data_IF_834671602451
#
_entry.id   IF_834671602451
#
_cell.length_a   1.000
_cell.length_b   1.000
_cell.length_c   1.000
_cell.angle_alpha   90.00
_cell.angle_beta   90.00
_cell.angle_gamma   90.00
#
_symmetry.space_group_name_H-M   'P 1'
#
loop_
_entity.id
_entity.type
_entity.pdbx_description
1 polymer ?
#
# COMPACT_ATOMS: atom_id res chain seq x y z
N UNK A 1 31.84 2.99 -11.00
CA UNK A 1 31.02 1.68 -11.56
C UNK A 1 30.31 1.59 -10.29
N UNK A 2 29.06 1.31 -10.08
CA UNK A 2 28.70 0.86 -8.86
C UNK A 2 28.25 -0.85 -9.03
N UNK A 3 29.22 -2.09 -8.81
CA UNK A 3 29.39 -3.21 -9.09
C UNK A 3 27.77 -3.84 -7.88
N UNK A 4 27.03 -4.42 -8.48
CA UNK A 4 25.98 -4.50 -8.02
C UNK A 4 25.92 -5.81 -6.45
N UNK A 5 25.16 -5.26 -5.90
CA UNK A 5 25.06 -6.25 -4.46
C UNK A 5 24.77 -7.78 -5.26
N UNK A 6 25.02 -8.65 -4.13
CA UNK A 6 24.82 -9.85 -4.49
C UNK A 6 23.18 -10.47 -4.41
N UNK A 7 22.79 -11.22 -4.85
CA UNK A 7 21.45 -11.70 -4.90
C UNK A 7 20.84 -11.43 -3.03
N UNK A 8 19.94 -11.04 -2.97
CA UNK A 8 19.29 -11.21 -1.72
C UNK A 8 18.30 -11.64 -1.55
N UNK A 9 17.71 -12.80 -0.65
CA UNK A 9 15.95 -13.16 -0.26
C UNK A 9 15.16 -12.34 0.49
N UNK A 10 14.01 -11.83 -0.02
CA UNK A 10 13.38 -11.51 0.74
C UNK A 10 11.72 -12.01 0.62
N UNK A 11 10.62 -12.17 1.63
CA UNK A 11 9.42 -12.86 1.51
C UNK A 11 9.29 -14.24 1.53
N UNK A 12 10.52 -14.83 2.12
CA UNK A 12 10.21 -16.67 1.58
C UNK A 12 9.46 -16.85 3.16
N UNK A 13 9.31 -16.25 3.97
CA UNK A 13 7.95 -16.45 5.16
C UNK A 13 7.12 -15.10 4.97
N UNK A 14 6.30 -15.30 5.05
CA UNK A 14 5.21 -13.98 5.40
C UNK A 14 5.97 -12.89 6.28
N UNK A 15 6.45 -13.85 7.54
CA UNK A 15 7.21 -12.81 8.71
C UNK A 15 8.94 -12.03 8.04
N UNK A 16 9.05 -12.21 6.95
CA UNK A 16 9.72 -11.88 6.33
C UNK A 16 9.62 -9.74 5.40
N UNK A 17 7.99 -10.18 5.64
CA UNK A 17 7.74 -9.28 4.60
C UNK A 17 6.51 -8.29 5.91
N UNK A 18 6.70 -7.68 7.01
CA UNK A 18 5.53 -6.76 7.55
C UNK A 18 4.98 -5.21 6.81
N UNK A 19 3.87 -5.61 6.89
CA UNK A 19 3.34 -3.91 6.70
C UNK A 19 2.12 -3.51 7.78
N UNK A 20 2.22 -2.50 8.41
CA UNK A 20 1.34 -2.14 9.21
C UNK A 20 1.00 -0.53 8.35
N UNK A 21 -0.54 -0.01 8.74
CA UNK A 21 -1.43 0.83 8.50
C UNK A 21 -1.14 1.56 9.08
N UNK A 22 -1.10 2.99 8.35
CA UNK A 22 -0.91 3.92 9.61
C UNK A 22 -1.77 5.06 8.85
N UNK A 23 -2.79 5.29 9.57
CA UNK A 23 -4.39 6.18 9.36
C UNK A 23 -3.54 7.79 9.43
N UNK A 24 -3.00 8.24 10.37
CA UNK A 24 -2.86 9.34 10.83
C UNK A 24 -3.47 9.85 11.61
N UNK A 25 -4.63 9.37 12.19
CA UNK A 25 -5.80 9.79 13.32
C UNK A 25 -6.39 8.76 13.71
N UNK A 26 -6.79 8.95 14.98
CA UNK A 26 -7.51 7.69 15.89
C UNK A 26 -8.73 7.35 15.86
N UNK A 27 -9.38 6.30 16.20
CA UNK A 27 -10.82 5.89 16.25
C UNK A 27 -11.36 7.16 17.37
N UNK A 28 -12.92 7.45 17.18
CA UNK A 28 -13.62 8.58 18.21
C UNK A 28 -13.76 7.83 19.72
N UNK A 29 -13.91 6.43 19.37
CA UNK A 29 -14.37 5.79 20.87
C UNK A 29 -15.89 5.61 20.77
N UNK A 30 -16.99 6.34 19.47
CA UNK A 30 -18.48 6.35 19.72
C UNK A 30 -19.16 5.78 18.21
N UNK A 31 -20.08 5.52 18.06
CA UNK A 31 -20.20 5.42 16.54
C UNK A 31 -20.79 4.07 16.28
N UNK A 32 -21.89 4.04 15.14
CA UNK A 32 -22.29 2.81 14.28
C UNK A 32 -21.29 1.77 13.73
N UNK A 33 -20.07 2.29 13.68
CA UNK A 33 -19.22 1.40 13.25
C UNK A 33 -18.06 0.93 14.41
N UNK A 34 -18.01 -0.60 14.76
CA UNK A 34 -17.12 -0.95 15.07
C UNK A 34 -16.12 -1.02 14.63
N UNK A 35 -14.45 -0.65 14.64
CA UNK A 35 -13.16 -0.72 14.00
C UNK A 35 -12.54 -1.66 14.67
N UNK A 36 -11.58 -2.57 13.82
CA UNK A 36 -10.68 -3.58 14.67
C UNK A 36 -9.92 -3.24 14.05
N UNK A 37 -8.56 -2.97 14.74
CA UNK A 37 -7.50 -3.47 14.55
C UNK A 37 -6.49 -5.07 14.53
N UNK A 38 -6.38 -5.13 12.79
CA UNK A 38 -6.15 -6.87 13.11
C UNK A 38 -4.92 -7.07 12.34
N UNK A 39 -4.20 -7.61 12.53
CA UNK A 39 -3.10 -8.85 12.50
C UNK A 39 -3.70 -9.63 11.55
N UNK A 40 -3.48 -10.23 9.94
CA UNK A 40 -3.16 -11.01 9.67
C UNK A 40 -2.27 -11.91 8.93
N UNK A 41 -1.83 -12.94 8.74
CA UNK A 41 -1.02 -13.89 8.01
C UNK A 41 -1.07 -14.75 6.94
N UNK A 42 -0.85 -15.03 6.30
CA UNK A 42 -1.18 -15.51 4.80
C UNK A 42 -2.62 -15.49 4.20
N UNK A 43 -3.16 -14.31 4.27
CA UNK A 43 -4.65 -13.92 4.19
C UNK A 43 -4.79 -12.58 3.41
N UNK A 44 -5.74 -12.56 2.28
CA UNK A 44 -5.81 -11.31 1.22
C UNK A 44 -7.20 -10.30 2.65
N UNK A 45 -7.50 -9.24 2.67
CA UNK A 45 -7.83 -8.17 3.17
C UNK A 45 -9.20 -8.86 2.71
N UNK A 46 -9.90 -9.01 1.78
CA UNK A 46 -11.07 -9.72 0.98
C UNK A 46 -11.44 -10.89 1.51
N UNK A 47 -10.40 -11.83 1.72
CA UNK A 47 -10.83 -13.38 2.80
C UNK A 47 -10.94 -12.52 4.01
N UNK A 48 -10.24 -11.95 4.72
CA UNK A 48 -10.40 -11.00 6.45
C UNK A 48 -11.73 -10.36 6.30
N UNK A 49 -12.22 -9.77 5.21
CA UNK A 49 -13.56 -8.68 5.06
C UNK A 49 -14.60 -9.94 5.33
N UNK A 50 -14.41 -11.00 4.14
CA UNK A 50 -15.94 -11.85 4.61
C UNK A 50 -15.49 -12.48 5.82
N UNK A 51 -14.80 -12.97 6.16
CA UNK A 51 -14.84 -14.06 7.49
C UNK A 51 -15.59 -12.56 8.39
N UNK A 52 -15.25 -11.76 8.51
CA UNK A 52 -15.54 -10.33 9.72
C UNK A 52 -16.97 -10.39 9.28
N UNK A 53 -17.54 -9.96 8.02
CA UNK A 53 -18.94 -10.07 7.96
C UNK A 53 -19.43 -11.51 8.18
N UNK A 54 -19.38 -12.61 8.46
CA UNK A 54 -19.78 -13.47 8.63
C UNK A 54 -19.70 -13.49 10.35
N UNK A 55 -18.48 -13.14 11.05
CA UNK A 55 -18.69 -13.28 12.62
C UNK A 55 -19.75 -12.25 12.79
N UNK A 56 -19.66 -10.94 12.45
CA UNK A 56 -20.39 -10.01 13.03
C UNK A 56 -21.69 -10.09 12.19
N UNK A 57 -22.06 -10.82 11.16
CA UNK A 57 -23.50 -11.15 10.94
C UNK A 57 -24.16 -9.94 9.96
N UNK A 58 -23.30 -9.39 9.28
CA UNK A 58 -23.44 -8.41 8.38
C UNK A 58 -23.55 -8.90 7.20
N UNK A 59 -23.57 -7.84 6.01
CA UNK A 59 -23.09 -7.91 4.42
C UNK A 59 -21.42 -7.50 4.29
N UNK A 60 -21.12 -8.14 3.40
CA UNK A 60 -19.72 -7.68 2.97
C UNK A 60 -19.59 -6.35 2.70
N UNK A 61 -20.48 -5.81 2.06
CA UNK A 61 -20.95 -4.30 1.41
C UNK A 61 -20.79 -3.12 3.27
N UNK A 62 -20.87 -4.07 4.19
CA UNK A 62 -21.10 -3.44 5.56
C UNK A 62 -19.34 -3.08 6.20
N UNK A 63 -18.78 -4.09 5.41
CA UNK A 63 -17.18 -4.01 5.93
C UNK A 63 -16.57 -3.15 5.09
N UNK A 64 -15.24 -1.78 5.84
CA UNK A 64 -14.83 -1.04 5.39
C UNK A 64 -13.41 -1.05 5.59
N UNK A 65 -12.42 -0.82 4.70
CA UNK A 65 -11.27 -0.77 4.85
C UNK A 65 -10.54 0.39 3.87
N UNK A 66 -9.08 0.32 4.14
CA UNK A 66 -8.42 2.23 3.90
C UNK A 66 -7.72 1.50 2.27
N UNK A 67 -6.80 0.25 2.81
CA UNK A 67 -6.11 -0.59 1.29
C UNK A 67 -6.10 -1.93 1.94
N UNK A 68 -5.71 -2.43 0.56
CA UNK A 68 -5.94 -4.00 0.49
C UNK A 68 -4.24 -3.95 0.85
N UNK A 69 -4.03 -5.48 1.50
CA UNK A 69 -2.82 -5.43 2.12
C UNK A 69 -2.37 -6.70 1.33
N UNK A 70 -1.06 -7.40 1.28
CA UNK A 70 0.05 -8.55 0.63
C UNK A 70 -1.49 -9.39 1.60
N UNK A 71 -1.04 -10.83 0.79
CA UNK A 71 -1.40 -12.76 1.03
C UNK A 71 -0.24 -13.02 1.82
N UNK A 72 0.86 -12.56 1.04
CA UNK A 72 2.31 -13.66 1.70
C UNK A 72 2.84 -12.17 2.59
N UNK A 73 2.19 -12.12 3.25
CA UNK A 73 2.68 -10.91 4.71
C UNK A 73 2.33 -11.40 6.02
N UNK A 74 2.69 -10.30 6.56
CA UNK A 74 2.01 -10.25 8.44
C UNK A 74 1.79 -8.92 8.36
N UNK A 75 0.30 -8.65 7.95
CA UNK A 75 -0.13 -6.94 7.89
C UNK A 75 -0.71 -6.80 8.96
N UNK A 76 -1.26 -5.57 9.51
CA UNK A 76 -1.79 -4.90 10.50
C UNK A 76 -2.91 -3.63 9.75
N UNK A 77 -3.76 -3.51 9.77
CA UNK A 77 -4.88 -2.80 9.19
C UNK A 77 -5.71 -3.05 9.85
N UNK A 78 -6.88 -1.32 9.80
CA UNK A 78 -7.79 -0.90 10.30
C UNK A 78 -9.00 -1.71 9.22
N UNK A 79 -9.96 -2.41 10.21
CA UNK A 79 -11.21 -2.86 8.94
C UNK A 79 -12.25 -2.24 9.82
N UNK A 80 -13.45 -1.40 9.49
CA UNK A 80 -14.52 -0.87 9.95
C UNK A 80 -15.93 -1.82 9.49
N UNK A 81 -16.67 -2.31 10.90
CA UNK A 81 -17.86 -3.02 10.30
C UNK A 81 -18.59 -2.26 11.01
N UNK A 82 -20.20 -1.88 9.68
CA UNK A 82 -21.36 -1.32 10.17
C UNK A 82 -22.48 -1.73 10.93
N UNK A 83 -22.27 -1.92 12.58
CA UNK A 83 -23.45 -2.26 13.45
C UNK A 83 -24.17 -0.96 14.24
N UNK A 84 -24.97 -0.83 13.20
CA UNK A 84 -25.78 0.59 14.02
C UNK A 84 -26.74 -0.09 15.24
N UNK A 85 -26.42 0.25 16.03
CA UNK A 85 -27.82 -0.11 17.34
C UNK A 85 -27.09 -1.46 17.82
N UNK A 86 -26.33 -1.99 17.73
CA UNK A 86 -26.09 -3.37 17.64
C UNK A 86 -24.76 -3.66 18.97
N UNK A 87 -24.30 -4.31 19.65
CA UNK A 87 -23.32 -4.61 20.23
C UNK A 87 -22.54 -5.65 19.42
N UNK A 88 -20.87 -5.61 19.95
CA UNK A 88 -19.90 -6.45 19.10
C UNK A 88 -20.02 -7.60 19.59
N UNK A 89 -19.79 -8.62 19.10
CA UNK A 89 -20.26 -9.92 19.02
C UNK A 89 -19.15 -10.35 20.18
N UNK A 90 -19.27 -11.45 21.17
CA UNK A 90 -18.72 -11.39 22.19
C UNK A 90 -17.03 -11.63 22.22
N UNK A 91 -16.93 -12.38 21.54
CA UNK A 91 -15.92 -12.95 21.23
C UNK A 91 -15.40 -13.35 19.39
N UNK A 92 -14.69 -12.22 18.88
CA UNK A 92 -14.73 -11.93 17.71
C UNK A 92 -13.68 -13.03 17.19
N UNK A 93 -12.62 -12.59 18.20
CA UNK A 93 -11.42 -13.31 17.91
C UNK A 93 -11.52 -15.42 17.83
N UNK A 94 -12.42 -16.02 19.15
CA UNK A 94 -12.53 -16.84 18.96
C UNK A 94 -13.59 -17.59 17.63
N UNK A 95 -14.16 -16.79 17.34
CA UNK A 95 -15.20 -16.59 16.23
C UNK A 95 -14.07 -16.86 14.66
N UNK A 96 -13.23 -16.04 14.79
CA UNK A 96 -11.99 -15.96 13.95
C UNK A 96 -10.90 -17.18 13.72
N UNK A 97 -10.76 -17.75 15.25
CA UNK A 97 -9.69 -19.14 15.10
C UNK A 97 -10.82 -20.06 14.32
N UNK A 98 -11.85 -20.09 15.23
CA UNK A 98 -12.62 -21.60 14.43
C UNK A 98 -12.88 -21.74 12.80
N UNK A 99 -12.77 -20.55 11.98
CA UNK A 99 -12.57 -20.46 11.14
C UNK A 99 -11.47 -20.68 10.36
N UNK A 100 -10.32 -20.72 11.07
CA UNK A 100 -9.00 -21.20 10.61
C UNK A 100 -8.28 -22.27 10.84
N UNK A 101 -9.13 -22.89 11.95
CA UNK A 101 -8.74 -23.83 12.70
C UNK A 101 -7.91 -25.00 11.88
N UNK A 102 -8.34 -25.40 10.44
CA UNK A 102 -7.66 -26.24 9.08
C UNK A 102 -6.73 -26.26 8.86
N UNK A 103 -5.96 -24.58 9.14
CA UNK A 103 -5.03 -24.52 8.04
C UNK A 103 -4.20 -23.65 8.99
N UNK A 104 -3.11 -24.55 9.48
CA UNK A 104 -1.87 -23.63 10.81
C UNK A 104 -0.89 -22.75 10.20
N UNK A 105 -1.34 -22.15 8.69
CA UNK A 105 -0.64 -21.26 7.69
C UNK A 105 -0.84 -20.13 7.77
N UNK A 106 -2.63 -20.15 8.08
CA UNK A 106 -2.58 -18.67 8.03
C UNK A 106 -3.52 -18.01 9.54
N UNK A 107 -3.22 -17.35 9.98
CA UNK A 107 -3.81 -16.59 11.39
C UNK A 107 -4.54 -15.15 11.35
N UNK A 108 -5.47 -14.74 12.27
CA UNK A 108 -5.62 -13.55 12.66
C UNK A 108 -5.91 -12.98 13.61
N UNK A 109 -4.87 -12.33 14.22
CA UNK A 109 -5.77 -11.52 15.59
C UNK A 109 -6.07 -10.29 15.77
N UNK A 110 -7.03 -10.26 16.82
CA UNK A 110 -7.37 -9.04 16.90
C UNK A 110 -6.62 -8.29 17.98
N UNK A 111 -6.32 -7.02 17.31
CA UNK A 111 -5.02 -6.72 18.66
C UNK A 111 -5.85 -5.34 19.33
N UNK A 112 -7.31 -4.63 18.32
CA UNK A 112 -7.59 -3.23 19.09
C UNK A 112 -8.96 -3.69 18.39
N UNK A 113 -10.31 -2.71 19.32
CA UNK A 113 -11.14 -2.38 19.21
C UNK A 113 -11.63 -1.29 19.10
N UNK A 114 -12.56 -0.32 18.70
CA UNK A 114 -13.28 1.29 18.83
C UNK A 114 -14.06 1.28 18.39
N UNK A 115 -14.75 2.04 18.44
CA UNK A 115 -16.18 2.62 18.09
C UNK A 115 -15.77 4.21 17.28
N UNK A 116 -16.40 4.25 15.94
CA UNK A 116 -16.63 4.82 15.08
C UNK A 116 -17.48 5.42 14.44
N UNK A 117 -17.43 6.65 14.16
CA UNK A 117 -18.81 7.44 13.40
C UNK A 117 -19.05 6.89 11.93
N UNK A 118 -18.22 6.65 11.49
CA UNK A 118 -17.88 6.89 10.05
C UNK A 118 -16.94 5.38 9.77
N UNK A 119 -18.02 4.65 8.49
CA UNK A 119 -16.98 3.66 7.92
C UNK A 119 -15.87 4.31 7.08
N UNK A 120 -14.54 3.17 7.62
CA UNK A 120 -13.61 3.09 6.80
C UNK A 120 -13.77 3.01 5.10
N UNK A 121 -13.07 4.36 4.66
CA UNK A 121 -13.05 4.32 3.11
C UNK A 121 -11.42 3.73 2.64
N UNK A 122 -11.97 3.46 1.33
CA UNK A 122 -10.80 3.28 0.92
C UNK A 122 -9.73 4.84 0.82
N UNK A 123 -8.12 4.44 0.60
CA UNK A 123 -7.19 5.49 0.68
C UNK A 123 -7.65 7.09 1.66
N UNK A 124 -7.84 6.58 2.70
CA UNK A 124 -8.09 7.45 3.82
C UNK A 124 -7.02 7.23 4.61
N UNK A 125 -6.12 6.01 4.73
CA UNK A 125 -4.82 5.93 5.33
C UNK A 125 -3.65 6.91 4.94
N UNK A 126 -3.03 7.42 5.82
CA UNK A 126 -1.47 8.25 5.57
C UNK A 126 -0.65 7.26 4.38
N UNK A 127 -0.01 6.01 5.08
CA UNK A 127 0.46 5.32 4.70
C UNK A 127 0.69 4.12 5.54
N UNK A 128 1.98 3.72 4.88
CA UNK A 128 2.00 2.36 5.31
C UNK A 128 3.50 2.23 6.45
N UNK A 129 3.65 1.19 6.93
CA UNK A 129 5.13 1.03 7.59
C UNK A 129 5.45 -0.51 7.01
N UNK A 130 6.75 -0.60 6.55
CA UNK A 130 7.25 -1.72 6.16
C UNK A 130 8.40 -2.17 6.68
N UNK A 131 8.38 -3.41 7.11
CA UNK A 131 9.51 -4.23 7.67
C UNK A 131 9.79 -5.33 7.07
N UNK A 132 11.31 -5.07 6.49
CA UNK A 132 11.26 -6.03 5.46
C UNK A 132 13.00 -6.99 5.93
N UNK A 133 12.61 -8.16 5.57
CA UNK A 133 14.03 -9.08 6.32
C UNK A 133 14.33 -9.27 5.34
N UNK A 134 16.36 -9.19 4.89
CA UNK A 134 16.67 -9.57 3.56
C UNK A 134 17.59 -10.88 4.51
N UNK A 135 18.05 -11.90 3.94
CA UNK A 135 18.64 -12.78 4.00
C UNK A 135 19.54 -13.11 2.54
N UNK A 136 20.02 -14.49 2.84
CA UNK A 136 21.22 -14.77 1.54
C UNK A 136 22.87 -13.61 1.67
N UNK A 137 23.82 -14.16 0.82
CA UNK A 137 24.93 -13.66 0.71
C UNK A 137 24.98 -11.98 0.35
N UNK A 138 23.70 -11.01 0.23
CA UNK A 138 23.24 -9.62 0.25
C UNK A 138 24.16 -9.53 1.77
N UNK A 139 23.51 -10.21 2.83
CA UNK A 139 23.87 -9.49 4.53
C UNK A 139 25.60 -9.40 4.61
N UNK A 140 26.43 -10.28 4.00
CA UNK A 140 27.15 -10.36 4.80
C UNK A 140 27.92 -9.50 3.08
N UNK A 141 27.87 -9.01 2.58
CA UNK A 141 28.33 -8.03 1.84
C UNK A 141 28.82 -6.61 2.24
N UNK A 142 30.34 -6.45 2.12
CA UNK A 142 29.99 -5.09 2.92
C UNK A 142 30.29 -3.72 2.52
N UNK A 143 29.68 -3.60 1.16
CA UNK A 143 29.46 -2.98 0.99
C UNK A 143 27.44 -2.55 1.37
N UNK A 144 27.03 -2.85 1.26
CA UNK A 144 25.29 -3.51 1.62
C UNK A 144 25.17 -1.92 2.66
N UNK A 145 26.25 -1.92 3.98
CA UNK A 145 25.56 -0.74 4.56
C UNK A 145 26.15 0.59 4.06
N UNK A 146 27.07 0.66 3.43
CA UNK A 146 27.42 2.11 2.87
C UNK A 146 26.25 2.49 1.62
N UNK A 147 25.91 1.24 1.01
CA UNK A 147 24.38 1.73 0.28
C UNK A 147 23.10 2.01 0.73
N UNK A 148 23.22 1.48 1.93
CA UNK A 148 21.69 1.77 2.87
C UNK A 148 21.99 3.00 2.99
N UNK A 149 23.28 3.70 3.29
CA UNK A 149 23.36 4.85 3.97
C UNK A 149 22.88 6.32 2.58
N UNK A 150 23.39 5.89 2.05
CA UNK A 150 23.68 6.37 0.38
C UNK A 150 21.84 6.69 -0.03
N UNK A 151 20.98 5.33 0.19
CA UNK A 151 19.74 5.82 0.00
C UNK A 151 19.13 6.65 1.43
N UNK A 152 19.03 6.73 2.35
CA UNK A 152 18.62 7.33 3.47
C UNK A 152 19.10 8.47 3.26
N UNK A 153 20.13 8.83 3.30
CA UNK A 153 20.46 10.51 2.94
C UNK A 153 19.97 11.18 0.98
N UNK A 154 20.06 10.06 0.38
CA UNK A 154 19.74 10.54 -1.05
C UNK A 154 18.06 10.07 -1.38
N UNK A 155 17.82 9.49 -0.84
CA UNK A 155 16.65 9.20 -0.99
C UNK A 155 16.62 7.56 -1.99
N UNK A 156 15.11 7.71 -2.67
CA UNK A 156 15.24 5.96 -3.80
C UNK A 156 13.82 6.90 -4.79
N UNK A 157 14.64 6.80 -6.05
CA UNK A 157 13.68 6.92 -7.13
C UNK A 157 12.34 6.04 -7.06
N UNK A 158 10.62 6.53 -6.97
CA UNK A 158 9.87 5.95 -6.27
C UNK A 158 9.25 5.60 -7.65
N UNK A 159 10.21 3.98 -8.64
CA UNK A 159 9.54 3.67 -9.69
C UNK A 159 8.33 2.91 -9.33
N UNK A 160 7.31 2.76 -10.44
CA UNK A 160 6.22 1.61 -10.32
C UNK A 160 7.00 0.33 -10.34
N UNK A 161 6.83 -0.44 -9.79
CA UNK A 161 7.29 -2.12 -9.82
C UNK A 161 6.79 -2.77 -10.94
N UNK A 162 7.67 -4.43 -11.32
CA UNK A 162 6.63 -5.13 -12.36
C UNK A 162 5.37 -5.60 -12.31
N UNK A 163 5.00 -5.39 -10.79
CA UNK A 163 3.23 -6.40 -10.26
C UNK A 163 2.71 -5.15 -10.80
N UNK A 164 3.07 -3.72 -11.07
CA UNK A 164 1.53 -2.74 -11.63
C UNK A 164 1.59 -3.12 -12.92
N UNK A 165 2.31 -3.67 -14.01
CA UNK A 165 2.32 -4.21 -15.18
C UNK A 165 1.68 -5.41 -15.41
N UNK A 166 1.28 -6.54 -14.46
CA UNK A 166 0.59 -7.67 -14.86
C UNK A 166 1.88 -8.60 -14.98
N UNK A 167 1.51 -9.90 -14.88
CA UNK A 167 2.00 -11.05 -15.31
C UNK A 167 2.80 -10.57 -16.57
N UNK A 168 4.38 -10.57 -16.75
CA UNK A 168 4.81 -10.76 -18.28
C UNK A 168 4.94 -9.33 -18.98
N UNK A 169 4.44 -8.27 -18.10
CA UNK A 169 3.88 -6.77 -18.52
C UNK A 169 2.28 -6.67 -19.19
N UNK A 170 1.87 -7.88 -19.41
CA UNK A 170 0.54 -7.82 -19.91
C UNK A 170 -0.78 -7.14 -19.76
N UNK A 171 -0.56 -6.01 -18.74
CA UNK A 171 -1.27 -5.30 -19.04
C UNK A 171 -0.89 -3.87 -19.29
N UNK A 172 0.27 -3.70 -19.65
CA UNK A 172 0.64 -2.43 -20.22
C UNK A 172 0.58 -2.91 -22.07
N UNK A 173 0.35 -4.11 -22.33
CA UNK A 173 0.35 -4.41 -23.55
C UNK A 173 -0.91 -4.03 -23.62
N UNK A 174 -2.09 -4.77 -23.18
CA UNK A 174 -3.66 -4.81 -23.22
C UNK A 174 -3.79 -2.73 -23.44
N UNK A 175 -3.24 -2.32 -22.17
CA UNK A 175 -3.77 -1.08 -22.37
C UNK A 175 -3.07 -0.23 -23.91
N UNK A 176 -2.11 -0.44 -24.39
CA UNK A 176 -1.27 -0.13 -25.52
C UNK A 176 -2.56 -0.45 -27.00
N UNK A 177 -3.24 -1.82 -26.77
CA UNK A 177 -4.08 -2.28 -27.81
C UNK A 177 -5.39 -1.00 -27.78
N UNK A 178 -6.06 -1.24 -26.48
CA UNK A 178 -6.98 -0.36 -25.84
C UNK A 178 -6.69 0.92 -26.26
N UNK A 179 -5.68 1.64 -25.71
CA UNK A 179 -5.72 3.05 -26.37
C UNK A 179 -5.86 3.22 -27.92
N UNK A 180 -5.01 2.41 -28.49
CA UNK A 180 -4.93 2.66 -30.00
C UNK A 180 -6.32 2.42 -30.98
N UNK A 181 -7.64 1.76 -30.34
CA UNK A 181 -8.77 1.40 -30.81
C UNK A 181 -9.95 2.40 -29.74
N UNK A 182 -9.71 3.50 -29.06
CA UNK A 182 -10.26 4.02 -28.14
C UNK A 182 -10.91 3.63 -27.47
N UNK A 183 -10.02 4.36 -25.96
CA UNK A 183 -10.32 3.99 -24.67
C UNK A 183 -11.92 4.05 -24.57
N UNK A 184 -12.37 2.93 -23.79
CA UNK A 184 -13.66 3.01 -23.22
C UNK A 184 -13.98 2.49 -21.53
N UNK A 185 -15.01 3.22 -21.05
CA UNK A 185 -14.88 2.12 -19.82
C UNK A 185 -15.56 1.36 -18.97
N UNK A 186 -16.30 0.66 -20.27
CA UNK A 186 -16.24 -0.99 -19.92
C UNK A 186 -15.22 -1.50 -20.44
N UNK A 187 -14.46 -1.11 -20.92
CA UNK A 187 -13.19 -2.13 -21.50
C UNK A 187 -12.52 -2.38 -20.10
N UNK A 188 -12.31 -1.56 -19.15
CA UNK A 188 -11.23 -1.41 -18.05
C UNK A 188 -12.07 -0.83 -16.86
N UNK A 189 -13.18 -1.56 -16.59
CA UNK A 189 -13.89 -1.37 -15.36
C UNK A 189 -13.61 -0.74 -14.28
N UNK A 190 -12.21 -1.21 -14.07
CA UNK A 190 -11.45 -1.48 -12.76
C UNK A 190 -10.18 -0.15 -12.83
N UNK A 191 -10.47 0.16 -13.67
CA UNK A 191 -9.36 1.11 -14.43
C UNK A 191 -7.91 1.03 -14.36
N UNK A 192 -7.78 -0.59 -14.38
CA UNK A 192 -6.28 -1.42 -14.26
C UNK A 192 -5.08 -0.54 -15.60
N UNK A 193 -5.93 -1.20 -16.66
CA UNK A 193 -5.08 -0.57 -17.65
C UNK A 193 -4.42 0.38 -18.47
N UNK A 194 -5.70 1.15 -18.10
CA UNK A 194 -5.05 2.89 -17.82
C UNK A 194 -4.28 3.51 -16.82
N UNK A 195 -4.42 2.39 -15.37
CA UNK A 195 -3.50 3.04 -14.47
C UNK A 195 -2.07 2.83 -14.59
N UNK A 196 -2.09 1.53 -15.46
CA UNK A 196 -0.86 0.64 -15.75
C UNK A 196 0.13 1.53 -17.29
N UNK A 197 -0.50 2.03 -18.30
CA UNK A 197 -0.21 3.07 -19.03
C UNK A 197 -0.04 4.46 -18.39
N UNK A 198 -0.58 5.61 -17.57
CA UNK A 198 0.14 5.85 -16.87
C UNK A 198 1.24 5.95 -16.02
N UNK A 199 1.47 4.59 -15.30
CA UNK A 199 2.51 4.40 -14.55
C UNK A 199 3.89 3.97 -15.33
N UNK A 200 3.38 3.57 -16.86
CA UNK A 200 4.54 3.22 -17.51
C UNK A 200 4.77 4.53 -18.05
N UNK A 201 4.10 5.63 -18.40
CA UNK A 201 4.90 6.86 -18.74
C UNK A 201 5.64 7.46 -17.36
N UNK A 202 4.77 7.40 -16.37
CA UNK A 202 5.71 7.87 -15.28
C UNK A 202 6.69 7.23 -15.04
N UNK A 203 7.15 5.96 -15.21
CA UNK A 203 8.41 5.49 -15.18
C UNK A 203 9.66 6.15 -16.47
N UNK A 204 9.06 6.08 -17.23
CA UNK A 204 10.16 6.33 -18.35
C UNK A 204 10.16 7.92 -18.30
N UNK A 205 9.28 8.83 -17.82
CA UNK A 205 9.95 10.47 -17.21
C UNK A 205 10.81 10.42 -16.28
N UNK A 206 10.36 9.73 -15.00
CA UNK A 206 11.74 8.98 -13.79
C UNK A 206 12.72 8.81 -14.50
N UNK A 207 13.07 7.86 -15.10
CA UNK A 207 14.21 7.75 -15.79
C UNK A 207 15.01 8.36 -16.50
N UNK A 208 14.43 9.47 -17.33
CA UNK A 208 14.72 10.84 -17.83
C UNK A 208 15.39 11.66 -16.98
N UNK A 209 14.50 11.94 -15.94
CA UNK A 209 14.66 12.49 -14.90
C UNK A 209 16.10 12.54 -13.91
N UNK A 210 16.44 10.30 -13.79
CA UNK A 210 17.38 9.89 -13.07
C UNK A 210 18.79 10.92 -14.03
N UNK A 211 18.73 10.10 -15.49
CA UNK A 211 20.02 10.50 -16.18
C UNK A 211 20.49 12.07 -16.23
N UNK A 212 19.35 13.17 -16.26
CA UNK A 212 19.48 14.56 -15.83
C UNK A 212 20.09 15.09 -14.77
N UNK A 213 20.09 14.03 -13.61
CA UNK A 213 20.08 14.27 -12.42
C UNK A 213 18.95 15.27 -11.83
N UNK A 214 17.67 15.19 -11.98
CA UNK A 214 16.85 16.41 -11.52
C UNK A 214 15.55 15.68 -11.20
N UNK A 215 15.44 14.01 -10.80
CA UNK A 215 14.41 13.42 -10.04
C UNK A 215 14.25 13.64 -8.85
N UNK A 216 15.30 14.48 -8.34
CA UNK A 216 14.44 15.23 -6.57
C UNK A 216 14.50 16.52 -6.80
N UNK A 217 14.53 17.02 -7.82
CA UNK A 217 14.45 18.32 -7.91
C UNK A 217 13.28 19.41 -8.27
N UNK A 218 12.62 19.90 -7.26
CA UNK A 218 11.43 20.53 -8.68
C UNK A 218 11.87 21.19 -10.16
N UNK A 219 11.02 21.19 -11.15
CA UNK A 219 11.45 21.84 -11.91
C UNK A 219 10.22 22.64 -12.83
N UNK A 220 10.46 23.96 -13.35
CA UNK A 220 9.26 25.03 -13.70
C UNK A 220 8.21 24.09 -14.83
N UNK A 221 6.91 24.20 -14.52
CA UNK A 221 5.89 24.02 -15.00
C UNK A 221 5.64 22.39 -14.38
N UNK A 222 6.27 22.46 -13.47
CA UNK A 222 5.59 21.00 -12.51
C UNK A 222 4.54 21.38 -11.79
N UNK A 223 3.47 20.40 -11.20
CA UNK A 223 2.56 20.72 -10.62
C UNK A 223 2.76 19.60 -9.28
N UNK A 224 3.26 20.55 -8.07
CA UNK A 224 3.84 19.72 -7.23
C UNK A 224 2.53 19.79 -6.05
N UNK A 225 2.58 19.15 -4.55
CA UNK A 225 2.11 18.89 -3.76
C UNK A 225 2.41 19.64 -2.41
N UNK A 226 1.64 20.44 -1.60
CA UNK A 226 2.48 20.73 -0.19
C UNK A 226 1.72 19.83 0.56
N UNK A 227 3.08 19.50 1.39
CA UNK A 227 2.90 18.25 2.54
C UNK A 227 1.81 17.96 3.32
N UNK A 228 1.39 17.35 3.72
CA UNK A 228 0.30 16.89 4.51
C UNK A 228 -1.06 17.67 3.91
N UNK A 229 -1.17 18.20 3.16
CA UNK A 229 -2.70 18.80 2.22
C UNK A 229 -2.39 17.77 1.06
N UNK A 230 -3.78 18.15 0.26
CA UNK A 230 -4.60 18.33 -1.41
C UNK A 230 -3.95 19.31 -2.05
N UNK A 231 -3.60 20.08 -1.30
CA UNK A 231 -3.55 21.20 -2.00
C UNK A 231 -2.36 21.01 -3.11
N UNK A 232 -2.52 21.68 -4.37
CA UNK A 232 -1.50 21.81 -5.34
C UNK A 232 -1.53 23.00 -5.98
N UNK A 233 -0.01 23.16 -6.32
CA UNK A 233 0.27 24.66 -7.30
C UNK A 233 1.24 24.34 -8.63
N UNK A 234 0.99 25.17 -9.67
CA UNK A 234 1.59 24.98 -10.74
C UNK A 234 2.99 25.74 -10.13
N UNK A 235 4.60 25.40 -10.48
CA UNK A 235 5.87 25.81 -10.26
C UNK A 235 5.95 26.46 -11.19
N UNK A 236 6.31 27.53 -11.17
CA UNK A 236 6.62 29.08 -12.03
C UNK A 236 8.11 29.36 -12.34
N UNK A 237 8.04 29.40 -11.18
CA UNK A 237 9.93 29.79 -10.98
C UNK A 237 10.49 28.62 -10.02
N UNK A 238 11.43 28.08 -9.42
CA UNK A 238 12.44 27.26 -8.72
C UNK A 238 12.68 28.52 -7.93
N UNK A 239 12.89 29.18 -6.85
CA UNK A 239 13.23 29.62 -6.10
C UNK A 239 13.78 28.71 -4.77
N UNK A 240 14.44 29.74 -3.98
CA UNK A 240 16.07 29.22 -2.89
C UNK A 240 14.72 28.08 -1.60
N UNK A 241 13.44 29.03 -1.60
CA UNK A 241 12.43 28.26 -0.70
C UNK A 241 12.04 27.40 -1.32
N UNK A 242 11.89 27.20 -2.25
CA UNK A 242 11.28 26.16 -2.56
C UNK A 242 12.13 24.92 -3.12
N UNK A 243 13.18 24.85 -3.23
CA UNK A 243 13.97 23.77 -3.38
C UNK A 243 14.48 23.43 -1.49
N UNK A 244 14.88 24.46 -0.63
CA UNK A 244 14.73 24.14 0.84
C UNK A 244 13.06 23.18 1.27
N UNK A 245 11.87 23.61 0.69
CA UNK A 245 10.74 22.41 1.20
C UNK A 245 10.20 21.41 0.44
N UNK A 246 11.31 21.69 -0.65
CA UNK A 246 11.23 19.57 -1.56
C UNK A 246 12.14 18.95 -1.37
N UNK A 247 13.59 19.25 -0.56
CA UNK A 247 14.38 18.65 -0.15
C UNK A 247 13.92 17.85 0.88
#
# INVERSE_FOLDING_TARGET
SHEALPAGDYRAVPEDFVVEECLGFSPEGSGEHLWLWVEKRALTTHELARMLAQVCGVRERDIGYAGMKDRQAVTRQWLSVHLPSREAPEDIQAALDARLASDDARSVRLLDQARHPRKLKRGVHRGNRFLLRLSGDVVDDPGLESRWQRLIEGGVPNYFGPQRFGPEGRNLARARALLARGWRKRDDRQGMLLSAARSYLFNQLLAARIVDNSWATPLPGELVMLEGTASQFLVDDVDDELRERAA
#
